data_IF_544891783998
#
_entry.id   IF_544891783998
#
_cell.length_a   1.000
_cell.length_b   1.000
_cell.length_c   1.000
_cell.angle_alpha   90.00
_cell.angle_beta   90.00
_cell.angle_gamma   90.00
#
_symmetry.space_group_name_H-M   'P 1'
#
loop_
_entity.id
_entity.type
_entity.pdbx_description
1 polymer ?
#
# COMPACT_ATOMS: atom_id res chain seq x y z
N UNK A 1 -4.63 -18.97 12.31
CA UNK A 1 -5.22 -18.36 11.35
C UNK A 1 -4.11 -17.02 10.63
N UNK A 2 -4.06 -17.04 9.68
CA UNK A 2 -2.84 -16.17 9.11
C UNK A 2 -3.23 -14.77 9.10
N UNK A 3 -2.20 -13.91 9.31
CA UNK A 3 -2.48 -12.12 9.97
C UNK A 3 -2.89 -11.40 8.89
N UNK A 4 -3.10 -11.89 7.34
CA UNK A 4 -4.46 -11.16 6.49
C UNK A 4 -5.30 -11.50 5.93
N UNK A 5 -5.98 -12.31 7.53
CA UNK A 5 -7.41 -12.71 7.52
C UNK A 5 -8.38 -11.51 8.52
N UNK A 6 -7.26 -10.51 9.20
CA UNK A 6 -7.79 -9.72 10.24
C UNK A 6 -7.97 -8.36 9.65
N UNK A 7 -7.06 -8.24 8.01
CA UNK A 7 -7.15 -6.49 7.25
C UNK A 7 -8.12 -6.34 7.20
N UNK A 8 -8.59 -5.49 8.26
CA UNK A 8 -10.04 -4.50 8.18
C UNK A 8 -9.69 -3.21 6.59
N UNK A 9 -8.61 -3.64 5.65
CA UNK A 9 -8.38 -2.37 4.76
C UNK A 9 -9.69 -2.16 3.59
N UNK A 10 -9.86 -3.54 3.63
CA UNK A 10 -11.51 -3.74 2.53
C UNK A 10 -12.14 -2.89 3.27
N UNK A 11 -12.70 -3.17 4.81
CA UNK A 11 -13.82 -2.22 5.30
C UNK A 11 -13.62 -0.36 5.24
N UNK A 12 -12.26 -0.06 4.95
CA UNK A 12 -12.31 1.38 5.23
C UNK A 12 -12.71 1.87 4.12
N UNK A 13 -12.38 1.32 2.63
CA UNK A 13 -12.82 1.91 1.20
C UNK A 13 -14.63 2.60 1.79
N UNK A 14 -14.64 3.32 0.91
CA UNK A 14 -15.75 3.97 0.71
C UNK A 14 -16.70 3.46 -0.10
N UNK A 15 -18.23 3.51 0.71
CA UNK A 15 -18.96 2.96 -0.34
C UNK A 15 -19.02 3.03 -1.24
N UNK A 16 -18.59 4.45 -2.24
CA UNK A 16 -18.59 4.54 -3.77
C UNK A 16 -17.46 4.35 -4.26
N UNK A 17 -16.20 3.65 -3.47
CA UNK A 17 -15.22 3.28 -4.50
C UNK A 17 -15.24 2.62 -5.37
N UNK A 18 -16.17 1.78 -6.09
CA UNK A 18 -16.10 1.69 -7.53
C UNK A 18 -16.47 2.70 -8.61
N UNK A 19 -17.25 3.72 -8.10
CA UNK A 19 -17.43 4.72 -8.68
C UNK A 19 -15.64 5.69 -8.85
N UNK A 20 -15.46 5.83 -7.73
CA UNK A 20 -14.14 6.59 -7.77
C UNK A 20 -13.12 5.95 -8.81
N UNK A 21 -13.23 4.47 -8.39
CA UNK A 21 -12.21 3.71 -9.44
C UNK A 21 -12.29 4.02 -10.72
N UNK A 22 -13.43 3.72 -10.61
CA UNK A 22 -13.92 3.83 -12.73
C UNK A 22 -13.24 5.04 -13.33
N UNK A 23 -13.64 6.45 -12.28
CA UNK A 23 -13.52 7.55 -12.80
C UNK A 23 -11.68 8.26 -12.78
N UNK A 24 -10.99 7.56 -11.75
CA UNK A 24 -9.35 7.32 -11.72
C UNK A 24 -8.86 6.96 -12.98
N UNK A 25 -9.29 5.38 -13.24
CA UNK A 25 -9.09 4.91 -14.32
C UNK A 25 -9.02 5.53 -15.66
N UNK A 26 -10.73 6.28 -15.81
CA UNK A 26 -11.00 6.57 -17.04
C UNK A 26 -9.70 8.25 -17.35
N UNK A 27 -9.66 8.61 -15.89
CA UNK A 27 -8.53 9.74 -15.88
C UNK A 27 -7.00 9.57 -16.64
N UNK A 28 -6.75 8.47 -15.71
CA UNK A 28 -5.22 7.92 -16.32
C UNK A 28 -5.27 6.58 -16.95
N UNK A 29 -5.60 6.42 -18.35
CA UNK A 29 -5.51 5.33 -18.99
C UNK A 29 -4.42 4.96 -19.06
N UNK A 30 -2.80 5.51 -18.93
CA UNK A 30 -1.57 5.12 -19.28
C UNK A 30 -1.32 5.47 -17.37
N UNK A 31 -0.44 3.87 -17.05
CA UNK A 31 0.09 4.04 -15.60
C UNK A 31 0.88 5.52 -15.52
N UNK A 32 0.36 6.28 -14.31
CA UNK A 32 0.83 6.87 -14.37
C UNK A 32 2.28 7.19 -13.11
N UNK A 33 3.15 5.80 -13.21
CA UNK A 33 4.22 5.93 -12.66
C UNK A 33 5.25 5.60 -13.64
N UNK A 34 4.75 4.55 -14.69
CA UNK A 34 5.70 4.28 -15.69
C UNK A 34 5.40 4.62 -17.20
N UNK A 35 4.21 4.99 -17.30
CA UNK A 35 4.01 6.16 -18.67
C UNK A 35 3.77 5.21 -19.68
N UNK A 36 4.05 3.91 -19.75
CA UNK A 36 4.50 2.89 -20.78
C UNK A 36 3.02 1.90 -21.04
N UNK A 37 2.36 1.05 -19.98
CA UNK A 37 1.49 0.49 -19.48
C UNK A 37 0.11 0.35 -19.52
N UNK A 38 -0.90 0.23 -19.93
CA UNK A 38 -2.62 0.66 -19.64
C UNK A 38 -2.59 0.83 -17.81
N UNK A 39 -3.32 1.73 -17.36
CA UNK A 39 -4.06 1.14 -16.03
C UNK A 39 -4.55 0.46 -15.61
N UNK A 40 -4.57 -0.29 -14.75
CA UNK A 40 -4.93 -1.73 -14.17
C UNK A 40 -5.97 -1.81 -12.91
N UNK A 41 -5.37 -0.65 -12.12
CA UNK A 41 -5.13 -0.28 -10.71
C UNK A 41 -5.37 0.59 -10.65
N UNK A 42 -5.49 1.65 -9.22
CA UNK A 42 -5.71 2.66 -8.42
C UNK A 42 -4.84 2.48 -7.38
N UNK A 43 -3.97 3.39 -7.18
CA UNK A 43 -2.81 3.49 -5.85
C UNK A 43 -2.76 4.90 -5.49
N UNK A 44 -2.56 4.45 -4.28
CA UNK A 44 -3.14 6.00 -3.05
C UNK A 44 -1.14 6.54 -3.17
N UNK A 45 -1.10 7.49 -3.87
CA UNK A 45 0.11 8.34 -4.10
C UNK A 45 0.81 8.34 -2.57
N UNK A 46 -0.37 8.89 -1.47
CA UNK A 46 0.06 8.71 -0.17
C UNK A 46 -0.70 7.96 0.64
N UNK A 47 -0.01 7.05 1.15
CA UNK A 47 -0.98 5.86 2.10
C UNK A 47 -1.69 6.93 3.40
N UNK A 48 -2.46 5.77 3.26
CA UNK A 48 -3.96 6.28 4.42
C UNK A 48 -5.31 5.80 4.10
N UNK A 49 -5.97 6.03 4.69
CA UNK A 49 -7.46 6.16 4.24
C UNK A 49 -8.33 7.13 2.89
N UNK A 50 -6.99 8.29 2.51
CA UNK A 50 -7.57 9.47 1.91
C UNK A 50 -8.17 8.97 0.94
N UNK A 51 -9.07 9.24 0.41
CA UNK A 51 -9.54 8.41 -0.96
C UNK A 51 -9.88 9.85 -2.13
N UNK A 52 -9.23 10.61 -1.67
CA UNK A 52 -9.75 12.19 -2.85
C UNK A 52 -8.86 11.42 -3.51
N UNK A 53 -9.33 12.50 -5.29
CA UNK A 53 -8.87 11.80 -6.52
C UNK A 53 -7.40 12.36 -6.78
N UNK A 54 -7.17 13.69 -5.79
CA UNK A 54 -5.99 14.24 -5.72
C UNK A 54 -4.79 13.73 -5.53
N UNK A 55 -5.02 12.60 -4.32
CA UNK A 55 -4.29 11.49 -3.51
C UNK A 55 -4.60 9.86 -4.35
N UNK A 56 -5.36 9.28 -5.26
CA UNK A 56 -5.14 8.30 -6.19
C UNK A 56 -4.68 8.72 -7.54
N UNK A 57 -4.28 7.83 -8.25
CA UNK A 57 -3.50 7.56 -9.49
C UNK A 57 -3.96 6.28 -10.14
N UNK A 58 -4.26 6.27 -11.67
CA UNK A 58 -4.12 4.87 -12.06
C UNK A 58 -2.70 4.25 -12.96
N UNK A 59 -2.63 3.24 -12.59
CA UNK A 59 -1.51 2.39 -12.34
C UNK A 59 -1.41 0.94 -12.97
N UNK A 60 -0.11 0.22 -13.55
CA UNK A 60 0.02 -0.84 -13.67
C UNK A 60 -0.02 -1.68 -12.74
N UNK A 61 -0.17 -3.51 -13.05
CA UNK A 61 0.19 -3.97 -11.93
C UNK A 61 1.79 -4.40 -11.23
N UNK A 62 3.06 -4.22 -12.14
CA UNK A 62 3.53 -4.13 -12.06
C UNK A 62 4.81 -3.10 -11.41
N UNK A 63 3.93 -2.10 -11.90
CA UNK A 63 4.33 -0.54 -10.80
C UNK A 63 3.58 -0.84 -9.16
N UNK A 64 2.53 -1.38 -9.01
CA UNK A 64 1.60 -1.14 -7.88
C UNK A 64 2.48 -2.40 -6.83
N UNK A 65 2.60 -3.61 -7.30
CA UNK A 65 3.27 -4.25 -6.87
C UNK A 65 4.29 -4.33 -5.96
N UNK A 66 5.45 -3.24 -6.75
CA UNK A 66 6.71 -2.24 -6.41
C UNK A 66 6.52 -2.00 -5.68
N UNK A 67 5.33 -1.03 -5.66
CA UNK A 67 5.32 -0.09 -4.69
C UNK A 67 5.37 -0.42 -3.30
N UNK A 68 3.85 -1.31 -3.30
CA UNK A 68 3.27 -2.25 -2.17
C UNK A 68 4.29 -2.96 -1.45
N UNK A 69 5.50 -3.35 -1.90
CA UNK A 69 6.36 -4.02 -1.48
C UNK A 69 7.63 -3.19 -0.77
N UNK A 70 7.88 -2.21 -1.58
CA UNK A 70 8.95 -0.96 -0.76
C UNK A 70 8.46 -0.89 0.34
N UNK A 71 7.02 -0.48 0.40
CA UNK A 71 6.44 0.12 1.61
C UNK A 71 6.36 -0.66 2.73
N UNK A 72 5.98 -1.89 1.82
CA UNK A 72 5.92 -2.91 3.25
C UNK A 72 7.45 -3.23 3.66
N UNK A 73 8.58 -3.37 3.41
CA UNK A 73 9.72 -3.21 3.57
C UNK A 73 9.84 -2.74 4.63
N UNK A 74 9.92 -0.55 4.13
CA UNK A 74 9.62 0.22 5.11
C UNK A 74 8.93 -0.11 6.53
N UNK A 75 7.96 -0.76 6.14
CA UNK A 75 7.14 -1.22 7.73
C UNK A 75 7.68 -2.04 8.58
N UNK A 76 8.21 -3.37 7.87
CA UNK A 76 9.29 -4.13 8.40
C UNK A 76 10.21 -3.83 9.00
N UNK A 77 11.22 -2.94 8.41
CA UNK A 77 12.46 -2.21 8.69
C UNK A 77 12.03 -1.18 10.21
N UNK A 78 11.32 -0.82 10.33
CA UNK A 78 10.33 0.28 11.30
C UNK A 78 10.35 -0.91 12.14
N UNK A 79 9.98 -1.77 12.29
CA UNK A 79 9.33 -2.68 13.56
C UNK A 79 10.54 -3.63 14.35
N UNK A 80 11.52 -3.66 13.13
CA UNK A 80 12.98 -4.31 13.38
C UNK A 80 13.59 -3.31 14.75
N UNK A 81 13.18 -2.30 14.18
CA UNK A 81 14.09 -0.82 14.81
C UNK A 81 13.79 -0.79 16.03
N UNK A 82 12.76 -1.03 16.24
CA UNK A 82 11.80 -0.94 17.54
C UNK A 82 11.71 -2.09 18.33
N UNK A 83 12.21 -2.94 17.95
CA UNK A 83 12.70 -4.30 19.25
C UNK A 83 14.06 -3.65 20.11
N UNK A 84 13.46 -3.96 20.91
CA UNK A 84 14.28 -3.74 22.53
C UNK A 84 15.85 -4.61 22.12
N UNK A 85 16.65 -4.22 22.44
CA UNK A 85 17.88 -5.10 22.46
C UNK A 85 17.79 -6.56 23.50
N UNK A 86 18.06 -7.46 23.23
CA UNK A 86 17.61 -8.63 24.17
C UNK A 86 19.07 -8.36 25.56
N UNK A 87 18.56 -8.36 26.58
CA UNK A 87 18.75 -8.01 27.87
C UNK A 87 20.08 -9.17 27.73
N UNK A 88 21.37 -9.20 28.28
CA UNK A 88 22.38 -10.43 28.82
C UNK A 88 21.49 -11.53 29.54
N UNK A 89 21.39 -12.58 29.55
CA UNK A 89 20.99 -13.36 29.78
C UNK A 89 22.05 -13.55 31.57
N UNK A 90 21.39 -13.76 32.80
CA UNK A 90 22.33 -13.73 33.86
C UNK A 90 23.09 -15.00 33.68
N UNK A 91 23.45 -15.85 33.39
CA UNK A 91 24.50 -16.93 33.93
C UNK A 91 25.05 -16.59 32.43
N UNK A 92 25.36 -15.67 31.98
CA UNK A 92 26.73 -16.16 30.47
C UNK A 92 27.65 -14.97 31.04
N UNK A 93 28.41 -15.44 32.37
CA UNK A 93 29.73 -14.94 32.48
C UNK A 93 30.92 -15.52 32.16
#
# INVERSE_FOLDING_TARGET
MPAWSRSTRRQRLPRDWPAIRARVLARDPVCRICGAAPSTEVDHIRRGDNHDLSNLRGVCAPCHRAKSAREGGTAAAARRARRRPSEPHPGLR
#
